data_IF_131026642104
#
_entry.id   IF_131026642104
#
_cell.length_a   1.000
_cell.length_b   1.000
_cell.length_c   1.000
_cell.angle_alpha   90.00
_cell.angle_beta   90.00
_cell.angle_gamma   90.00
#
_symmetry.space_group_name_H-M   'P 1'
#
loop_
_entity.id
_entity.type
_entity.pdbx_description
1 polymer ?
#
# COMPACT_ATOMS: atom_id res chain seq x y z
N UNK A 1 0.72 2.16 -16.07
CA UNK A 1 -0.15 0.84 -15.32
C UNK A 1 -1.14 -0.20 -16.32
N UNK A 2 -1.12 0.59 -17.41
CA UNK A 2 -1.99 -0.86 -18.57
C UNK A 2 -1.41 -1.83 -18.82
N UNK A 3 -0.39 -1.65 -18.93
CA UNK A 3 0.51 -2.75 -19.56
C UNK A 3 0.93 -3.75 -18.44
N UNK A 4 1.27 -3.21 -16.87
CA UNK A 4 1.29 -4.04 -15.86
C UNK A 4 -0.19 -4.81 -15.69
N UNK A 5 -1.32 -4.02 -15.86
CA UNK A 5 -2.72 -4.74 -15.69
C UNK A 5 -2.53 -5.72 -16.83
N UNK A 6 -2.48 -5.80 -17.97
CA UNK A 6 -2.49 -6.62 -19.30
C UNK A 6 -1.70 -8.08 -18.63
N UNK A 7 -0.59 -7.63 -18.53
CA UNK A 7 0.50 -8.58 -17.87
C UNK A 7 -0.18 -9.73 -16.82
N UNK A 8 -1.18 -8.87 -15.68
CA UNK A 8 -1.00 -9.49 -14.65
C UNK A 8 -2.45 -10.38 -14.71
N UNK A 9 -3.29 -9.98 -15.85
CA UNK A 9 -4.55 -10.65 -16.07
C UNK A 9 -3.90 -11.76 -16.94
N UNK A 10 -2.95 -11.61 -17.66
CA UNK A 10 -2.70 -12.37 -18.63
C UNK A 10 -1.35 -13.82 -17.77
N UNK A 11 -1.32 -13.56 -17.04
CA UNK A 11 -0.68 -14.45 -16.14
C UNK A 11 -1.49 -14.67 -14.68
N UNK A 12 -2.93 -14.59 -14.43
CA UNK A 12 -3.63 -15.02 -13.57
C UNK A 12 -3.88 -16.26 -13.29
N UNK A 13 -3.69 -16.80 -12.58
CA UNK A 13 -4.14 -18.54 -12.22
C UNK A 13 -5.86 -18.88 -12.52
N UNK A 14 -5.44 -20.43 -13.21
CA UNK A 14 -6.81 -20.78 -14.07
C UNK A 14 -7.47 -22.18 -13.24
N UNK A 15 -6.29 -22.49 -12.33
CA UNK A 15 -6.40 -24.01 -11.46
C UNK A 15 -5.79 -23.86 -10.22
N UNK A 16 -6.05 -24.55 -9.44
CA UNK A 16 -5.15 -24.89 -8.00
C UNK A 16 -3.82 -25.93 -8.48
N UNK A 17 -2.81 -25.46 -7.99
CA UNK A 17 -1.40 -25.94 -8.25
C UNK A 17 -0.81 -25.55 -6.75
N UNK A 18 -1.31 -26.71 -5.63
CA UNK A 18 -0.04 -26.36 -4.69
C UNK A 18 1.41 -26.29 -4.48
N UNK A 19 1.94 -26.89 -5.74
CA UNK A 19 3.34 -26.59 -5.86
C UNK A 19 3.73 -24.90 -6.54
N UNK A 20 2.46 -24.15 -6.57
CA UNK A 20 3.05 -23.08 -7.01
C UNK A 20 2.27 -22.54 -6.32
N UNK A 21 1.18 -22.60 -5.17
CA UNK A 21 0.70 -21.65 -4.53
C UNK A 21 -0.60 -21.22 -5.21
N UNK A 22 -1.31 -21.73 -6.49
CA UNK A 22 -2.01 -21.29 -7.62
C UNK A 22 -3.57 -21.46 -6.84
N UNK A 23 -4.13 -20.32 -7.13
CA UNK A 23 -6.05 -21.01 -7.08
C UNK A 23 -6.34 -19.91 -7.93
N UNK A 24 -7.86 -20.27 -8.72
CA UNK A 24 -8.38 -19.87 -9.77
C UNK A 24 -8.55 -18.44 -9.45
N UNK A 25 -8.54 -17.52 -10.25
CA UNK A 25 -8.05 -16.28 -9.85
C UNK A 25 -7.16 -15.05 -8.97
N UNK A 26 -6.57 -16.24 -8.61
CA UNK A 26 -5.48 -15.43 -7.92
C UNK A 26 -4.25 -15.18 -8.82
N UNK A 27 -3.87 -13.69 -8.46
CA UNK A 27 -2.47 -12.90 -9.07
C UNK A 27 -1.26 -13.32 -8.79
N UNK A 28 -0.38 -13.53 -9.52
CA UNK A 28 1.01 -13.83 -10.05
C UNK A 28 1.87 -13.16 -8.46
N UNK A 29 2.37 -13.40 -7.83
CA UNK A 29 3.25 -13.18 -6.94
C UNK A 29 5.04 -12.65 -7.26
N UNK A 30 5.45 -14.11 -8.25
CA UNK A 30 6.78 -13.97 -8.60
C UNK A 30 6.50 -14.95 -10.11
N UNK A 31 7.85 -14.29 -10.56
CA UNK A 31 7.87 -15.08 -12.11
C UNK A 31 9.51 -14.80 -12.40
N UNK A 32 10.20 -16.43 -12.60
CA UNK A 32 11.75 -16.44 -12.87
C UNK A 32 11.62 -17.41 -13.54
N UNK A 33 12.56 -16.83 -14.57
CA UNK A 33 13.12 -17.56 -15.80
C UNK A 33 14.55 -18.33 -15.91
N UNK A 34 14.85 -18.38 -14.63
CA UNK A 34 16.31 -18.68 -13.77
C UNK A 34 16.31 -20.12 -14.07
N UNK A 35 17.13 -21.15 -14.53
CA UNK A 35 17.73 -22.38 -14.74
C UNK A 35 16.92 -23.54 -13.65
N UNK A 36 16.94 -22.70 -12.21
CA UNK A 36 16.73 -23.30 -11.13
C UNK A 36 15.11 -23.71 -11.36
N UNK A 37 14.48 -22.23 -11.52
CA UNK A 37 13.11 -22.29 -11.91
C UNK A 37 12.41 -23.16 -13.03
N UNK A 38 12.92 -23.49 -13.97
CA UNK A 38 12.98 -24.15 -15.44
C UNK A 38 12.90 -25.86 -14.57
N UNK A 39 13.68 -26.50 -14.37
CA UNK A 39 14.31 -27.81 -13.66
C UNK A 39 12.99 -28.08 -12.66
N UNK A 40 12.32 -27.00 -11.82
CA UNK A 40 11.68 -27.00 -10.50
C UNK A 40 12.25 -27.25 -9.32
N UNK A 41 13.75 -26.93 -8.76
CA UNK A 41 14.25 -26.55 -8.04
C UNK A 41 13.61 -25.90 -6.97
N UNK A 42 13.24 -25.13 -7.54
CA UNK A 42 12.41 -23.44 -6.89
C UNK A 42 10.57 -23.20 -7.90
N UNK A 43 9.89 -22.98 -6.60
CA UNK A 43 8.69 -22.77 -7.16
C UNK A 43 8.50 -21.73 -7.96
N UNK A 44 9.69 -21.06 -8.08
CA UNK A 44 9.27 -19.26 -8.48
C UNK A 44 9.20 -19.07 -10.34
N UNK A 45 9.02 -20.45 -10.98
CA UNK A 45 8.87 -20.11 -12.09
C UNK A 45 7.63 -19.43 -12.53
N UNK A 46 6.41 -19.71 -12.22
CA UNK A 46 5.11 -19.34 -11.88
C UNK A 46 4.97 -19.19 -10.24
N UNK A 47 4.85 -18.10 -9.50
CA UNK A 47 4.31 -18.54 -7.79
C UNK A 47 3.46 -17.79 -7.13
N UNK A 48 2.66 -18.15 -6.72
CA UNK A 48 1.44 -17.12 -6.48
C UNK A 48 1.13 -17.25 -4.71
N UNK A 49 2.23 -17.50 -4.19
CA UNK A 49 2.07 -17.41 -2.67
C UNK A 49 2.14 -15.93 -2.40
N UNK A 50 1.26 -15.04 -2.39
CA UNK A 50 1.16 -13.63 -2.48
C UNK A 50 -0.59 -13.76 -1.74
N UNK A 51 -0.80 -12.95 -0.99
CA UNK A 51 -2.41 -12.74 -0.17
C UNK A 51 -2.44 -11.14 -0.65
N UNK A 52 -1.37 -10.32 -0.73
CA UNK A 52 -1.88 -8.95 -1.41
C UNK A 52 -2.14 -8.85 -2.75
N UNK A 53 -1.52 -9.48 -3.35
CA UNK A 53 -1.17 -9.42 -4.99
C UNK A 53 -2.87 -9.29 -5.47
N UNK A 54 -3.38 -10.02 -5.11
CA UNK A 54 -4.82 -10.34 -5.49
C UNK A 54 -5.53 -9.25 -5.31
N UNK A 55 -5.66 -8.30 -4.23
CA UNK A 55 -6.78 -7.35 -4.13
C UNK A 55 -5.41 -6.06 -4.26
N UNK A 56 -4.53 -6.21 -4.65
CA UNK A 56 -4.04 -4.88 -5.49
C UNK A 56 -3.95 -4.73 -6.64
N UNK A 57 -4.12 -5.59 -7.29
CA UNK A 57 -4.67 -5.78 -8.61
C UNK A 57 -5.87 -5.18 -8.99
N UNK A 58 -6.68 -5.36 -8.00
CA UNK A 58 -8.06 -5.07 -8.14
C UNK A 58 -8.24 -3.10 -7.85
N UNK A 59 -7.68 -2.81 -6.91
CA UNK A 59 -7.16 -1.14 -6.93
C UNK A 59 -6.60 -0.81 -7.73
N UNK A 60 -5.30 -1.36 -8.69
CA UNK A 60 -4.78 -0.74 -9.40
C UNK A 60 -5.62 -0.59 -10.54
N UNK A 61 -6.43 -1.19 -10.81
CA UNK A 61 -7.25 -1.20 -11.98
C UNK A 61 -8.68 -0.12 -11.66
N UNK A 62 -8.83 0.11 -10.77
CA UNK A 62 -9.72 1.17 -10.27
C UNK A 62 -8.86 2.39 -9.94
N UNK A 63 -7.89 2.59 -9.53
CA UNK A 63 -7.16 3.51 -9.75
C UNK A 63 -6.37 3.83 -11.23
N UNK A 64 -6.37 2.91 -12.35
CA UNK A 64 -6.53 3.26 -13.49
C UNK A 64 -7.37 3.55 -14.30
N UNK A 65 -8.65 3.29 -13.65
CA UNK A 65 -10.16 3.60 -14.29
C UNK A 65 -9.95 5.40 -14.00
N UNK A 66 -10.00 5.59 -12.41
CA UNK A 66 -10.43 7.13 -11.92
C UNK A 66 -9.65 7.84 -12.68
N UNK A 67 -8.33 7.28 -12.69
CA UNK A 67 -6.90 8.24 -13.48
C UNK A 67 -7.29 8.79 -14.92
N UNK A 68 -8.33 7.72 -15.70
CA UNK A 68 -8.15 7.56 -17.31
C UNK A 68 -9.02 7.49 -17.75
N UNK A 69 -10.27 7.03 -17.06
CA UNK A 69 -11.73 6.98 -17.86
C UNK A 69 -11.70 6.38 -19.14
N UNK A 70 -11.07 5.12 -18.94
CA UNK A 70 -10.66 4.59 -20.35
C UNK A 70 -11.98 2.98 -19.87
N UNK A 71 -13.12 3.41 -20.82
CA UNK A 71 -13.81 2.49 -20.41
C UNK A 71 -13.67 1.12 -21.43
N UNK A 72 -13.05 1.46 -22.49
CA UNK A 72 -12.77 0.61 -23.38
C UNK A 72 -11.93 -0.78 -22.80
N UNK A 73 -11.00 -0.06 -22.10
CA UNK A 73 -9.65 -0.97 -21.04
C UNK A 73 -10.30 -1.82 -20.01
N UNK A 74 -11.05 -0.69 -18.96
CA UNK A 74 -12.49 -1.19 -17.87
C UNK A 74 -12.93 -2.54 -18.51
N UNK A 75 -13.77 -2.05 -19.65
CA UNK A 75 -14.18 -3.45 -20.12
C UNK A 75 -14.12 -4.88 -20.05
N UNK A 76 -12.48 -4.71 -20.88
CA UNK A 76 -11.57 -5.73 -21.31
C UNK A 76 -11.43 -6.55 -20.23
N UNK A 77 -11.08 -5.44 -19.02
CA UNK A 77 -10.26 -6.02 -17.81
C UNK A 77 -11.16 -6.92 -17.08
N UNK A 78 -12.43 -6.42 -16.83
CA UNK A 78 -13.29 -6.17 -15.65
C UNK A 78 -13.55 -8.24 -15.60
N UNK A 79 -13.83 -8.92 -16.82
CA UNK A 79 -13.67 -10.60 -16.03
C UNK A 79 -12.25 -11.31 -15.52
N UNK A 80 -11.33 -10.27 -15.38
CA UNK A 80 -10.10 -10.55 -14.11
C UNK A 80 -10.14 -9.87 -13.18
N UNK A 81 -10.96 -9.04 -13.00
CA UNK A 81 -11.33 -7.93 -11.78
C UNK A 81 -12.40 -9.14 -10.76
N UNK A 82 -13.22 -9.40 -11.85
CA UNK A 82 -14.31 -10.76 -11.46
C UNK A 82 -13.57 -11.26 -10.41
N UNK A 83 -13.20 -12.55 -11.38
CA UNK A 83 -11.90 -14.22 -11.23
C UNK A 83 -11.45 -13.50 -9.87
N UNK A 84 -10.93 -12.31 -10.19
CA UNK A 84 -9.49 -12.16 -8.34
C UNK A 84 -10.59 -11.74 -7.12
N UNK A 85 -11.97 -11.28 -7.40
CA UNK A 85 -12.96 -11.00 -6.26
C UNK A 85 -13.31 -12.44 -6.12
N UNK A 86 -13.60 -13.08 -7.03
CA UNK A 86 -14.00 -14.98 -6.80
C UNK A 86 -12.87 -15.26 -5.80
N UNK A 87 -12.04 -15.10 -5.78
CA UNK A 87 -10.49 -15.72 -5.61
C UNK A 87 -11.06 -15.59 -3.99
N UNK A 88 -10.95 -13.71 -3.23
CA UNK A 88 -11.18 -13.27 -2.43
C UNK A 88 -12.31 -13.86 -1.49
N UNK A 89 -13.32 -13.81 -2.40
CA UNK A 89 -14.44 -14.53 -1.81
C UNK A 89 -14.68 -15.94 -1.22
N UNK A 90 -14.08 -16.43 -2.20
CA UNK A 90 -14.10 -18.12 -2.04
C UNK A 90 -12.29 -18.90 -1.35
N UNK A 91 -11.37 -18.24 -1.74
CA UNK A 91 -9.89 -18.82 -1.70
C UNK A 91 -9.26 -18.53 -0.88
N UNK A 92 -9.48 -16.69 -0.71
CA UNK A 92 -8.99 -15.96 0.55
C UNK A 92 -9.10 -16.07 2.03
N UNK A 93 -10.84 -16.43 2.11
CA UNK A 93 -11.05 -16.35 3.23
C UNK A 93 -11.87 -18.32 3.45
N UNK A 94 -10.51 -18.75 4.17
CA UNK A 94 -10.35 -19.73 4.17
C UNK A 94 -11.38 -20.37 5.22
N UNK A 95 -11.99 -19.75 6.28
CA UNK A 95 -12.75 -20.70 7.18
C UNK A 95 -14.41 -19.65 7.24
N UNK A 96 -14.28 -18.49 6.61
CA UNK A 96 -15.43 -18.16 6.29
C UNK A 96 -15.84 -17.59 7.36
N UNK A 97 -15.16 -16.49 7.96
CA UNK A 97 -15.07 -15.60 8.92
C UNK A 97 -15.23 -14.57 8.08
N UNK A 98 -15.24 -13.78 6.94
CA UNK A 98 -14.94 -12.65 6.22
C UNK A 98 -13.57 -11.71 6.02
N UNK A 99 -12.44 -12.25 6.75
CA UNK A 99 -11.16 -12.49 6.71
C UNK A 99 -10.50 -13.06 5.45
N UNK A 100 -9.74 -12.32 4.93
CA UNK A 100 -8.38 -12.79 4.02
C UNK A 100 -7.68 -12.85 4.75
N UNK A 101 -7.13 -14.30 4.42
CA UNK A 101 -5.86 -14.84 5.26
C UNK A 101 -5.30 -16.35 4.23
N UNK A 102 -4.18 -16.46 4.34
CA UNK A 102 -3.20 -17.43 3.81
C UNK A 102 -2.71 -18.53 4.85
N UNK A 103 -2.25 -19.92 4.22
CA UNK A 103 -1.42 -21.04 4.94
C UNK A 103 -0.62 -21.33 3.67
N UNK A 104 0.60 -21.41 4.20
CA UNK A 104 1.49 -22.09 3.03
C UNK A 104 1.12 -23.56 2.47
N UNK A 105 0.38 -24.06 1.47
CA UNK A 105 0.35 -24.97 0.84
C UNK A 105 1.69 -25.78 0.45
N UNK A 106 2.52 -25.41 -0.03
CA UNK A 106 3.94 -25.80 -0.82
C UNK A 106 5.04 -26.15 0.11
N UNK A 107 5.77 -27.37 0.41
CA UNK A 107 6.56 -27.31 0.78
C UNK A 107 7.76 -26.22 1.24
N UNK A 108 7.77 -26.13 -0.25
CA UNK A 108 9.02 -25.43 -0.42
C UNK A 108 8.80 -23.70 -0.93
N UNK A 109 7.69 -23.18 -0.87
CA UNK A 109 6.89 -22.05 -0.47
C UNK A 109 7.26 -21.08 0.57
N UNK A 110 7.05 -19.69 0.51
CA UNK A 110 6.97 -19.07 1.68
C UNK A 110 6.08 -19.52 2.67
N UNK A 111 6.94 -19.02 3.65
CA UNK A 111 5.81 -19.03 5.62
C UNK A 111 4.95 -17.87 5.30
N UNK A 112 5.67 -16.60 5.56
CA UNK A 112 4.78 -15.73 5.22
C UNK A 112 4.44 -15.28 3.83
N UNK A 113 3.37 -14.70 3.28
CA UNK A 113 2.53 -14.66 2.09
C UNK A 113 2.17 -12.97 2.40
N UNK A 114 2.17 -12.09 2.68
CA UNK A 114 2.62 -10.72 2.69
C UNK A 114 3.44 -10.24 2.25
N UNK A 115 3.73 -8.61 2.25
CA UNK A 115 4.51 -8.16 1.82
C UNK A 115 5.86 -8.04 2.87
N UNK A 116 6.00 -8.17 4.02
CA UNK A 116 6.62 -8.79 4.85
C UNK A 116 7.30 -10.73 4.63
N UNK A 117 7.40 -10.68 4.08
CA UNK A 117 7.48 -12.04 3.41
C UNK A 117 9.00 -12.80 4.19
N UNK A 118 9.30 -12.37 5.09
CA UNK A 118 10.64 -13.13 5.58
C UNK A 118 9.75 -14.09 6.96
N UNK A 119 10.46 -15.41 7.48
CA UNK A 119 9.48 -16.38 8.22
C UNK A 119 9.45 -16.43 9.46
N UNK A 120 9.71 -15.13 9.53
CA UNK A 120 9.93 -14.69 11.13
C UNK A 120 8.83 -13.02 11.64
N UNK A 121 8.24 -12.94 10.59
CA UNK A 121 8.04 -11.16 10.05
C UNK A 121 6.59 -11.49 10.73
N UNK A 122 5.60 -12.35 11.16
CA UNK A 122 4.19 -12.54 12.03
C UNK A 122 4.57 -12.83 13.21
N UNK A 123 4.40 -12.37 14.15
CA UNK A 123 4.58 -13.02 15.45
C UNK A 123 3.58 -11.95 16.72
N UNK A 124 3.68 -12.83 18.26
CA UNK A 124 3.00 -12.35 18.83
C UNK A 124 3.94 -11.22 20.22
N UNK A 125 3.01 -10.80 20.81
CA UNK A 125 3.26 -9.74 21.87
C UNK A 125 5.06 -10.53 22.74
N UNK A 126 4.99 -11.66 22.51
CA UNK A 126 5.92 -12.85 23.57
C UNK A 126 7.35 -13.03 22.39
N UNK A 127 7.02 -12.86 21.45
CA UNK A 127 7.89 -13.49 20.07
C UNK A 127 7.92 -14.74 19.37
N UNK A 128 6.63 -15.43 19.99
CA UNK A 128 5.55 -16.56 19.22
C UNK A 128 5.72 -16.19 17.75
N UNK A 129 6.23 -17.05 17.00
CA UNK A 129 5.61 -17.26 15.50
C UNK A 129 4.14 -16.94 15.37
N UNK A 130 3.32 -16.49 14.94
CA UNK A 130 1.63 -16.85 14.58
C UNK A 130 1.69 -18.00 13.70
N UNK A 131 0.62 -18.46 14.23
CA UNK A 131 0.15 -19.77 13.67
C UNK A 131 -0.79 -19.76 12.37
N UNK A 132 -0.69 -19.96 11.08
CA UNK A 132 -1.17 -20.33 10.47
C UNK A 132 -3.14 -20.85 10.40
N UNK A 133 -4.02 -20.21 9.75
CA UNK A 133 -4.15 -19.46 8.73
C UNK A 133 -4.04 -17.98 9.72
N UNK A 134 -3.22 -17.31 8.34
CA UNK A 134 -2.95 -15.90 9.00
C UNK A 134 -3.62 -14.64 8.37
N UNK A 135 -4.22 -13.80 8.87
CA UNK A 135 -5.26 -12.27 8.22
C UNK A 135 -4.34 -11.43 8.63
N UNK A 136 -3.28 -10.85 7.86
CA UNK A 136 -2.84 -9.52 7.99
C UNK A 136 -3.51 -8.42 7.75
N UNK A 137 -3.51 -7.39 8.59
CA UNK A 137 -4.62 -6.15 8.94
C UNK A 137 -4.53 -5.12 7.76
N UNK A 138 -3.21 -5.08 7.13
CA UNK A 138 -3.03 -4.70 5.78
C UNK A 138 -3.86 -5.05 4.46
N UNK A 139 -4.02 -6.63 4.53
CA UNK A 139 -4.65 -6.97 3.28
C UNK A 139 -6.33 -7.03 3.90
N UNK A 140 -6.74 -6.97 4.70
CA UNK A 140 -7.93 -6.54 5.17
C UNK A 140 -8.71 -5.07 4.15
N UNK A 141 -7.13 -4.30 4.62
CA UNK A 141 -7.66 -2.90 4.32
C UNK A 141 -7.67 -3.13 2.26
N UNK A 142 -6.13 -3.62 1.89
CA UNK A 142 -6.41 -3.94 0.51
C UNK A 142 -7.68 -4.65 0.15
N UNK A 143 -8.59 -5.37 0.48
CA UNK A 143 -9.39 -5.94 0.43
C UNK A 143 -11.05 -5.20 0.32
N UNK A 144 -10.72 -4.30 1.02
CA UNK A 144 -12.12 -3.07 1.67
C UNK A 144 -11.75 -2.29 0.67
N UNK A 145 -10.63 -1.46 0.28
CA UNK A 145 -10.83 -0.45 -0.76
C UNK A 145 -10.33 -1.34 -2.53
N UNK A 146 -10.07 -2.23 -2.63
CA UNK A 146 -10.39 -3.33 -3.88
C UNK A 146 -11.95 -3.32 -4.39
N UNK A 147 -13.13 -3.69 -3.22
CA UNK A 147 -14.03 -4.03 -3.25
C UNK A 147 -14.88 -2.97 -3.43
N UNK A 148 -14.67 -1.23 -3.00
CA UNK A 148 -15.16 -0.27 -3.46
C UNK A 148 -14.41 0.52 -4.69
N UNK A 149 -13.28 0.18 -5.23
CA UNK A 149 -13.03 0.20 -6.56
C UNK A 149 -13.65 -0.69 -7.55
N UNK A 150 -13.89 -1.84 -7.08
CA UNK A 150 -14.81 -2.66 -7.83
C UNK A 150 -16.01 -2.04 -7.90
N UNK A 151 -16.49 -1.35 -6.71
CA UNK A 151 -18.06 -1.08 -6.91
C UNK A 151 -18.24 -0.13 -7.99
N UNK A 152 -17.31 0.98 -8.42
CA UNK A 152 -17.46 2.40 -8.61
C UNK A 152 -17.26 1.94 -10.56
N UNK A 153 -16.09 0.80 -10.63
CA UNK A 153 -16.02 0.22 -11.76
C UNK A 153 -17.34 -0.81 -11.98
N UNK A 154 -18.01 -1.23 -11.35
CA UNK A 154 -19.16 -1.98 -12.11
C UNK A 154 -20.40 -0.91 -12.26
N UNK A 155 -20.56 0.03 -11.73
CA UNK A 155 -21.31 1.27 -12.00
C UNK A 155 -21.13 1.84 -13.19
N UNK A 156 -19.72 2.21 -13.36
CA UNK A 156 -19.64 2.61 -14.69
C UNK A 156 -20.08 1.95 -15.99
N UNK A 157 -20.00 0.48 -15.41
CA UNK A 157 -20.04 -0.51 -16.55
C UNK A 157 -21.74 -0.97 -16.76
N UNK A 158 -22.39 -0.65 -15.75
CA UNK A 158 -23.93 -0.82 -15.80
C UNK A 158 -24.29 -1.89 -15.03
N UNK A 159 -23.63 -2.20 -13.94
CA UNK A 159 -23.71 -3.32 -13.38
C UNK A 159 -24.20 -3.09 -11.38
N UNK A 160 -25.09 -1.99 -11.27
CA UNK A 160 -25.77 -2.14 -10.33
C UNK A 160 -25.61 -2.50 -8.99
N UNK A 161 -26.58 -3.70 -9.05
CA UNK A 161 -26.69 -4.85 -7.97
C UNK A 161 -25.43 -5.21 -7.42
N UNK A 162 -24.00 -5.47 -8.47
CA UNK A 162 -22.37 -5.79 -8.41
C UNK A 162 -22.30 -5.09 -7.24
N UNK A 163 -22.61 -3.26 -7.36
CA UNK A 163 -21.63 -2.34 -6.79
C UNK A 163 -22.77 -2.53 -6.23
N UNK A 164 -23.61 -2.52 -5.13
CA UNK A 164 -24.26 -2.62 -4.29
C UNK A 164 -23.89 -3.49 -3.29
N UNK A 165 -23.78 -5.14 -3.91
CA UNK A 165 -23.25 -5.92 -3.15
C UNK A 165 -22.05 -6.06 -2.72
N UNK A 166 -20.84 -5.58 -3.28
CA UNK A 166 -19.33 -5.13 -3.23
C UNK A 166 -19.15 -3.97 -2.07
N UNK A 167 -19.99 -2.91 -2.31
CA UNK A 167 -20.16 -1.87 -1.15
C UNK A 167 -21.16 -2.54 0.29
N UNK A 168 -21.65 -3.48 0.10
CA UNK A 168 -22.18 -4.07 1.43
C UNK A 168 -21.01 -4.93 2.18
N UNK A 169 -20.22 -5.56 1.34
CA UNK A 169 -19.48 -6.35 1.32
C UNK A 169 -17.93 -5.77 2.34
N UNK A 170 -17.59 -4.69 1.83
CA UNK A 170 -17.09 -3.69 2.21
C UNK A 170 -17.02 -3.03 3.56
N UNK A 171 -18.33 -2.97 3.91
CA UNK A 171 -18.92 -2.35 5.02
C UNK A 171 -18.74 -3.55 6.21
N UNK A 172 -19.14 -4.72 5.88
CA UNK A 172 -19.25 -5.78 6.74
C UNK A 172 -17.72 -6.39 7.11
N UNK A 173 -16.85 -6.03 6.19
CA UNK A 173 -15.35 -6.34 6.23
C UNK A 173 -14.91 -4.98 7.13
N UNK A 174 -15.02 -3.83 6.94
CA UNK A 174 -14.95 -3.00 8.23
C UNK A 174 -15.17 -2.72 9.18
N UNK A 175 -16.32 -3.03 9.88
CA UNK A 175 -16.89 -3.47 11.02
C UNK A 175 -16.49 -4.72 11.59
N UNK A 176 -16.29 -5.25 11.09
CA UNK A 176 -15.38 -6.68 11.62
C UNK A 176 -13.99 -6.39 11.68
N UNK A 177 -13.32 -5.30 10.98
CA UNK A 177 -11.78 -5.22 11.28
C UNK A 177 -11.77 -3.97 12.49
N UNK A 178 -12.54 -3.25 12.39
CA UNK A 178 -12.50 -2.38 14.00
C UNK A 178 -12.92 -3.11 15.33
N UNK A 179 -13.46 -4.74 14.99
CA UNK A 179 -14.01 -4.63 16.03
C UNK A 179 -12.93 -6.08 16.46
N UNK A 180 -12.37 -6.49 15.73
CA UNK A 180 -11.23 -7.65 15.85
C UNK A 180 -9.97 -7.15 15.75
N UNK A 181 -9.32 -6.29 15.08
CA UNK A 181 -8.24 -5.97 15.27
C UNK A 181 -7.34 -4.85 16.33
N UNK A 182 -8.73 -3.73 16.30
CA UNK A 182 -8.08 -3.01 17.72
C UNK A 182 -7.67 -3.46 19.17
N UNK A 183 -6.45 -3.14 19.22
CA UNK A 183 -5.95 -3.51 20.74
C UNK A 183 -5.55 -1.94 20.98
N UNK A 184 -6.51 -2.10 22.23
CA UNK A 184 -6.63 -0.27 22.67
C UNK A 184 -5.38 -0.60 23.79
N UNK A 185 -4.79 -1.75 24.41
CA UNK A 185 -4.01 -1.33 25.24
C UNK A 185 -2.62 -1.02 24.72
N UNK A 186 -2.27 -1.62 23.19
CA UNK A 186 -1.13 -0.89 22.41
C UNK A 186 -1.42 0.03 21.73
N UNK A 187 -2.82 0.92 21.78
CA UNK A 187 -3.31 2.12 20.65
C UNK A 187 -3.06 1.80 19.57
N UNK A 188 -3.16 0.56 18.70
CA UNK A 188 -2.65 0.39 17.53
C UNK A 188 -3.97 -0.84 17.00
N UNK A 189 -3.94 -1.14 15.57
CA UNK A 189 -4.40 -2.28 15.25
C UNK A 189 -3.27 -3.14 15.26
N UNK A 190 -3.88 -4.83 15.80
CA UNK A 190 -3.05 -5.53 15.44
C UNK A 190 -2.05 -5.97 14.11
N UNK A 191 -1.04 -6.74 14.06
CA UNK A 191 -0.58 -6.84 12.86
C UNK A 191 -0.83 -7.96 12.07
N UNK A 192 -1.66 -8.57 12.89
CA UNK A 192 -2.71 -9.90 12.08
C UNK A 192 -3.49 -10.69 13.32
N UNK A 193 -4.13 -11.41 12.48
CA UNK A 193 -4.97 -12.57 13.35
C UNK A 193 -4.22 -13.71 13.14
N UNK A 194 -4.03 -14.27 14.00
CA UNK A 194 -3.69 -15.95 13.73
C UNK A 194 -4.44 -16.94 13.62
N UNK A 195 -3.98 -18.36 13.14
CA UNK A 195 -5.18 -18.87 12.86
C UNK A 195 -6.40 -19.36 13.71
N UNK A 196 -6.13 -18.79 15.49
CA UNK A 196 -7.34 -19.16 16.46
C UNK A 196 -7.61 -17.65 16.46
N UNK A 197 -7.67 -16.77 15.21
CA UNK A 197 -8.18 -15.57 15.71
C UNK A 197 -7.86 -14.38 16.64
N UNK A 198 -6.48 -14.74 17.59
CA UNK A 198 -6.04 -14.09 18.23
C UNK A 198 -5.16 -13.04 17.54
N UNK A 199 -4.97 -11.73 18.24
CA UNK A 199 -4.22 -10.89 17.89
C UNK A 199 -2.92 -10.26 17.91
N UNK A 200 -2.48 -10.83 16.94
CA UNK A 200 -0.66 -10.29 17.46
C UNK A 200 -0.45 -8.76 17.84
N UNK A 201 -0.23 -8.71 18.98
CA UNK A 201 -0.38 -7.29 19.76
C UNK A 201 1.06 -6.98 19.04
N UNK A 202 1.47 -6.55 18.63
CA UNK A 202 2.87 -5.54 17.76
C UNK A 202 2.29 -4.43 17.14
N UNK A 203 3.40 -3.24 17.54
CA UNK A 203 3.21 -1.87 16.94
C UNK A 203 3.89 -2.57 16.23
N UNK A 204 3.62 -2.04 14.71
CA UNK A 204 4.00 -2.40 13.40
C UNK A 204 3.73 -1.26 12.62
N UNK A 205 4.73 -1.01 11.10
CA UNK A 205 4.16 -0.43 10.26
C UNK A 205 2.54 -0.83 9.70
N UNK A 206 2.30 -1.91 9.71
CA UNK A 206 1.60 -2.28 9.14
C UNK A 206 -0.36 -1.95 8.71
N UNK A 207 -0.28 -0.76 9.91
CA UNK A 207 -1.54 0.07 10.25
C UNK A 207 -1.54 1.18 9.33
N UNK A 208 -0.02 1.42 9.07
CA UNK A 208 -0.47 2.38 8.23
C UNK A 208 -0.72 2.12 6.77
N UNK A 209 -0.72 1.03 6.64
CA UNK A 209 -1.32 0.66 4.62
C UNK A 209 -2.79 0.43 5.22
N UNK A 210 -3.44 0.41 6.28
CA UNK A 210 -4.93 0.49 6.57
C UNK A 210 -5.20 1.94 6.80
N UNK A 211 -5.08 2.88 7.49
CA UNK A 211 -4.80 4.11 6.84
C UNK A 211 -5.14 4.44 5.39
N UNK A 212 -3.87 3.79 4.67
CA UNK A 212 -4.27 4.01 3.20
C UNK A 212 -5.41 3.44 2.50
N UNK A 213 -5.97 2.03 2.71
CA UNK A 213 -6.46 1.24 2.32
C UNK A 213 -8.33 2.15 2.94
N UNK A 214 -7.90 2.61 3.74
CA UNK A 214 -8.96 3.18 4.11
C UNK A 214 -10.01 2.94 4.97
N UNK A 215 -9.81 1.97 5.39
CA UNK A 215 -10.93 0.72 6.67
C UNK A 215 -10.98 1.49 8.07
N UNK A 216 -10.02 2.51 8.65
CA UNK A 216 -9.77 2.78 9.65
C UNK A 216 -10.53 3.90 9.94
N UNK A 217 -11.27 3.32 11.31
CA UNK A 217 -12.05 4.87 12.14
C UNK A 217 -11.09 5.61 12.55
N UNK A 218 -11.55 7.47 12.23
CA UNK A 218 -11.05 8.19 11.93
C UNK A 218 -10.09 8.65 13.47
N UNK A 219 -10.86 8.77 14.55
CA UNK A 219 -10.36 8.70 15.98
C UNK A 219 -9.06 7.60 15.85
N UNK A 220 -8.93 6.30 15.66
CA UNK A 220 -8.26 5.31 16.31
C UNK A 220 -6.95 5.66 15.23
N UNK A 221 -7.45 5.95 13.92
CA UNK A 221 -6.38 6.27 12.74
C UNK A 221 -5.60 7.42 13.26
N UNK A 222 -5.76 8.73 13.70
CA UNK A 222 -5.03 9.45 14.40
C UNK A 222 -4.03 8.75 15.52
N UNK A 223 -4.68 8.30 16.13
CA UNK A 223 -3.99 7.40 17.57
C UNK A 223 -2.53 6.52 16.67
N UNK A 224 -2.79 5.83 15.54
CA UNK A 224 -2.33 5.03 14.50
C UNK A 224 -1.31 6.25 14.19
N UNK A 225 -1.31 6.81 13.08
CA UNK A 225 -0.83 7.65 12.66
C UNK A 225 0.21 8.57 13.74
N UNK A 226 -0.50 8.85 14.97
CA UNK A 226 1.09 9.37 15.74
C UNK A 226 1.92 8.48 16.54
N UNK A 227 1.46 7.18 16.62
CA UNK A 227 2.09 6.39 17.02
C UNK A 227 3.28 5.89 15.85
N UNK A 228 3.03 6.42 14.68
CA UNK A 228 3.88 5.70 13.46
C UNK A 228 4.81 6.80 13.42
N UNK A 229 4.50 8.19 13.36
CA UNK A 229 5.65 8.93 13.73
C UNK A 229 6.50 9.53 14.86
N UNK A 230 5.93 8.47 16.30
CA UNK A 230 6.61 8.75 17.62
C UNK A 230 7.87 8.07 17.58
N UNK A 231 8.72 8.46 18.42
CA UNK A 231 10.41 7.59 18.30
C UNK A 231 10.62 6.25 18.18
N UNK A 232 9.75 5.65 18.71
CA UNK A 232 9.83 3.72 19.25
C UNK A 232 9.48 3.29 17.47
N UNK A 233 8.69 4.37 16.41
CA UNK A 233 8.33 3.78 14.72
C UNK A 233 9.23 4.60 14.06
N UNK A 234 9.33 6.11 14.11
CA UNK A 234 9.73 6.71 13.55
C UNK A 234 11.65 6.89 13.77
N UNK A 235 12.59 6.56 12.83
CA UNK A 235 14.33 6.50 13.08
C UNK A 235 14.49 7.87 12.73
N UNK A 236 13.49 8.94 12.24
CA UNK A 236 14.10 10.34 11.52
C UNK A 236 14.56 10.32 9.90
N UNK A 237 14.23 8.76 9.64
CA UNK A 237 14.69 8.62 8.28
C UNK A 237 13.03 8.55 7.52
N UNK A 238 12.70 7.01 8.33
CA UNK A 238 11.03 6.89 7.73
C UNK A 238 10.91 5.96 8.94
N UNK A 239 9.97 5.62 8.35
CA UNK A 239 8.97 4.51 9.88
C UNK A 239 9.73 3.14 9.42
N UNK A 240 9.57 2.41 11.21
CA UNK A 240 9.79 1.45 11.24
C UNK A 240 9.23 0.08 10.99
N UNK A 241 9.87 -0.88 10.32
CA UNK A 241 8.23 -1.98 10.06
C UNK A 241 8.13 -2.38 11.76
N UNK A 242 8.66 -2.27 12.41
CA UNK A 242 8.09 -2.42 13.94
C UNK A 242 9.02 -1.58 15.04
N UNK A 243 8.02 -1.44 15.82
CA UNK A 243 8.67 -0.50 16.85
C UNK A 243 9.95 -1.05 17.82
N UNK A 244 10.88 -0.10 18.46
CA UNK A 244 11.44 -0.61 19.32
C UNK A 244 10.97 -0.89 20.58
N UNK A 245 11.41 -1.69 20.83
CA UNK A 245 11.26 -2.83 22.66
C UNK A 245 10.11 -3.81 21.98
N UNK A 246 9.98 -3.90 20.27
CA UNK A 246 9.08 -5.03 20.11
C UNK A 246 10.26 -6.80 20.65
N UNK A 247 9.60 -7.79 20.86
CA UNK A 247 10.38 -8.78 21.30
C UNK A 247 11.37 -9.01 19.93
N UNK A 248 10.64 -9.34 18.71
CA UNK A 248 11.63 -9.39 17.63
C UNK A 248 12.65 -7.91 16.55
N UNK A 249 12.43 -6.67 17.55
CA UNK A 249 13.19 -5.82 17.13
C UNK A 249 14.55 -6.06 17.08
N UNK A 250 14.73 -5.82 15.61
CA UNK A 250 16.44 -5.55 15.22
C UNK A 250 16.65 -4.75 14.27
N UNK A 251 17.32 -3.34 14.36
CA UNK A 251 17.34 -2.51 13.09
C UNK A 251 18.08 -2.74 11.54
N UNK A 252 18.50 -4.47 12.16
CA UNK A 252 19.22 -4.83 11.11
C UNK A 252 18.56 -6.09 10.28
N UNK A 253 16.92 -6.53 11.02
CA UNK A 253 16.79 -7.66 10.39
C UNK A 253 15.57 -7.16 9.40
N UNK A 254 15.37 -7.63 8.13
CA UNK A 254 14.55 -7.26 6.83
C UNK A 254 13.42 -6.91 7.28
N UNK A 255 12.73 -7.63 7.93
CA UNK A 255 11.29 -7.11 8.16
C UNK A 255 10.81 -6.75 9.38
N UNK A 256 12.07 -6.61 10.27
CA UNK A 256 11.78 -6.45 12.04
C UNK A 256 12.52 -5.51 12.56
N UNK A 257 12.27 -4.56 12.08
CA UNK A 257 13.15 -3.33 12.16
C UNK A 257 13.88 -2.63 11.73
N UNK A 258 13.86 -2.33 10.30
CA UNK A 258 14.53 -2.18 8.96
C UNK A 258 13.27 -0.66 8.49
N UNK A 259 13.42 0.44 7.81
CA UNK A 259 12.68 1.28 7.35
C UNK A 259 12.83 0.86 5.43
N UNK A 260 11.73 0.76 5.33
CA UNK A 260 11.20 0.67 3.82
C UNK A 260 10.19 1.86 3.18
N UNK A 261 11.12 2.50 2.10
CA UNK A 261 10.66 3.85 1.61
C UNK A 261 8.91 3.65 1.24
N UNK A 262 8.92 2.55 0.84
CA UNK A 262 7.08 2.57 0.14
C UNK A 262 6.45 2.22 1.15
N UNK A 263 6.93 1.75 2.20
CA UNK A 263 5.94 1.16 3.19
C UNK A 263 5.78 2.77 4.37
N UNK A 264 7.04 3.31 4.58
CA UNK A 264 6.85 5.04 5.22
C UNK A 264 5.72 5.28 4.09
N UNK A 265 5.74 6.16 2.72
CA UNK A 265 5.01 6.85 1.96
C UNK A 265 4.18 6.07 1.60
N UNK A 266 3.35 4.89 1.99
CA UNK A 266 2.10 4.57 1.92
C UNK A 266 1.38 4.75 3.14
N UNK A 267 2.07 4.45 4.31
CA UNK A 267 1.89 5.26 5.94
C UNK A 267 1.37 6.76 5.48
N UNK A 268 2.24 7.75 5.04
CA UNK A 268 2.12 9.25 4.77
C UNK A 268 1.11 9.67 3.64
N UNK A 269 0.53 9.02 2.52
CA UNK A 269 -0.37 8.84 1.81
C UNK A 269 -1.65 8.09 2.78
N UNK A 270 -1.69 7.66 3.69
CA UNK A 270 -2.97 7.14 4.40
C UNK A 270 -3.61 8.42 5.53
N UNK A 271 -1.66 8.93 5.77
CA UNK A 271 -2.34 10.05 6.48
C UNK A 271 -3.19 11.00 5.97
N UNK A 272 -2.88 11.85 4.87
CA UNK A 272 -3.03 12.90 3.82
C UNK A 272 -4.95 12.31 3.59
N UNK A 273 -4.81 11.10 3.54
CA UNK A 273 -6.61 10.53 2.97
C UNK A 273 -7.07 10.65 4.56
N UNK A 274 -6.74 10.64 5.64
CA UNK A 274 -7.46 10.98 6.73
C UNK A 274 -7.96 12.54 7.10
N UNK A 275 -6.66 13.39 6.50
CA UNK A 275 -6.98 14.76 6.82
C UNK A 275 -5.54 14.96 7.63
N UNK A 276 -4.78 14.27 8.41
CA UNK A 276 -3.59 14.62 9.29
C UNK A 276 -2.17 14.97 8.48
N UNK A 277 -2.57 16.61 8.03
CA UNK A 277 -1.84 16.92 6.85
C UNK A 277 -0.15 17.30 7.62
N UNK A 278 -0.27 17.67 9.20
CA UNK A 278 0.44 17.79 10.39
C UNK A 278 1.39 16.55 10.57
N UNK A 279 0.64 14.97 9.90
CA UNK A 279 1.86 14.00 10.21
C UNK A 279 2.64 13.80 9.33
N UNK A 280 2.26 14.47 7.70
CA UNK A 280 2.89 13.83 6.47
C UNK A 280 3.95 13.95 6.11
N UNK A 281 4.34 15.39 6.84
CA UNK A 281 5.92 16.45 7.01
C UNK A 281 6.81 15.72 7.20
N UNK A 282 6.95 14.81 8.27
CA UNK A 282 7.96 14.35 9.08
C UNK A 282 8.35 13.09 7.98
N UNK A 283 7.57 11.86 7.83
CA UNK A 283 7.80 11.00 6.59
C UNK A 283 8.83 11.30 5.07
N UNK A 284 8.13 12.58 5.01
CA UNK A 284 8.33 12.87 3.65
C UNK A 284 9.93 14.14 4.11
N UNK A 285 10.07 14.43 4.95
CA UNK A 285 11.82 15.28 5.11
C UNK A 285 12.53 14.12 5.09
N UNK A 286 12.34 13.35 5.89
CA UNK A 286 13.08 11.81 6.74
C UNK A 286 13.23 11.20 5.28
N UNK A 287 12.59 10.90 4.41
CA UNK A 287 12.86 9.59 3.12
C UNK A 287 13.77 11.06 2.21
N UNK A 288 13.42 12.36 1.35
CA UNK A 288 13.98 13.24 1.30
C UNK A 288 15.33 13.52 1.30
N UNK A 289 15.57 13.61 2.48
CA UNK A 289 17.33 13.44 3.41
C UNK A 289 17.63 12.35 2.89
N UNK A 290 17.00 10.79 3.16
CA UNK A 290 17.89 9.79 3.14
C UNK A 290 17.91 9.87 1.34
N UNK A 291 17.19 10.47 0.63
CA UNK A 291 17.44 10.34 -1.04
C UNK A 291 18.60 11.47 -0.95
N UNK A 292 18.73 12.23 -0.81
CA UNK A 292 19.63 13.08 -0.62
C UNK A 292 21.35 12.34 -0.59
N UNK A 293 20.95 11.56 0.59
CA UNK A 293 22.56 10.91 0.99
C UNK A 293 22.75 9.56 0.13
N UNK A 294 21.87 8.94 -0.60
CA UNK A 294 22.00 7.87 -0.93
C UNK A 294 22.92 7.98 -2.68
N UNK A 295 23.33 7.36 -3.39
CA UNK A 295 24.59 7.36 -4.46
C UNK A 295 23.30 7.76 -5.81
N UNK A 296 23.24 8.96 -6.40
CA UNK A 296 22.72 8.84 -7.52
C UNK A 296 21.33 9.82 -7.49
N UNK A 297 21.08 9.74 -5.47
CA UNK A 297 19.62 9.94 -5.13
C UNK A 297 18.39 8.95 -5.56
N UNK A 298 19.00 7.59 -6.07
CA UNK A 298 18.22 6.91 -6.43
C UNK A 298 17.83 5.40 -4.39
N UNK A 299 16.73 5.57 -4.22
CA UNK A 299 16.12 5.18 -3.06
C UNK A 299 16.71 3.57 -3.44
N UNK A 300 17.02 2.78 -2.52
CA UNK A 300 17.28 1.70 -2.50
C UNK A 300 15.75 0.94 -1.41
N UNK A 301 15.60 -0.14 -1.79
CA UNK A 301 14.61 -1.21 -1.06
C UNK A 301 14.31 -0.78 0.39
N UNK A 302 15.12 -0.62 0.97
CA UNK A 302 15.11 -0.74 2.63
C UNK A 302 16.80 0.15 3.25
N UNK A 303 16.61 0.69 3.87
CA UNK A 303 17.78 0.58 5.01
C UNK A 303 17.78 0.41 6.57
N UNK A 304 18.52 0.27 7.15
CA UNK A 304 18.67 -0.40 8.82
C UNK A 304 17.87 0.89 9.38
N UNK A 305 17.24 0.75 10.44
CA UNK A 305 16.34 0.99 11.27
C UNK A 305 16.98 1.85 12.51
N UNK A 306 18.61 2.08 12.68
CA UNK A 306 19.13 2.85 13.60
C UNK A 306 18.25 4.43 13.38
N UNK A 307 18.46 4.62 14.43
CA UNK A 307 18.06 5.92 15.00
C UNK A 307 19.19 7.16 14.08
N UNK A 308 18.55 7.82 13.34
CA UNK A 308 18.97 9.17 12.61
C UNK A 308 20.21 9.87 13.77
N UNK A 309 21.44 9.64 13.62
CA UNK A 309 22.78 10.44 13.96
C UNK A 309 22.73 12.25 12.94
N UNK A 310 23.46 13.26 14.12
CA UNK A 310 23.96 14.42 13.10
C UNK A 310 24.89 14.09 12.32
N UNK A 311 25.03 14.69 10.83
CA UNK A 311 25.73 14.58 10.27
C UNK A 311 26.25 13.26 9.51
N UNK A 312 25.32 11.93 9.72
CA UNK A 312 25.66 11.09 9.36
C UNK A 312 24.24 10.72 8.17
N UNK A 313 24.36 9.72 6.76
CA UNK A 313 23.42 9.34 6.26
C UNK A 313 22.66 8.11 6.55
N UNK A 314 21.66 7.40 6.54
CA UNK A 314 21.31 6.06 6.60
C UNK A 314 21.65 5.48 6.67
N UNK A 315 21.97 4.17 7.45
CA UNK A 315 23.08 2.74 7.42
C UNK A 315 22.34 2.19 6.34
N UNK A 316 23.27 1.95 5.27
CA UNK A 316 22.61 0.98 4.28
C UNK A 316 22.38 -0.64 4.63
N UNK A 317 21.22 -1.23 4.14
CA UNK A 317 21.28 -2.48 3.87
C UNK A 317 22.01 -3.32 3.20
N UNK A 318 23.03 -3.94 3.56
CA UNK A 318 24.29 -4.29 2.56
C UNK A 318 23.52 -5.41 1.24
N UNK A 319 22.22 -5.94 1.30
CA UNK A 319 21.80 -6.45 0.39
C UNK A 319 20.49 -6.16 -0.51
N UNK A 320 20.50 -4.91 -0.19
CA UNK A 320 19.21 -4.36 -0.38
C UNK A 320 19.26 -3.87 -2.00
N UNK A 321 18.32 -4.31 -3.06
CA UNK A 321 18.09 -3.91 -4.06
C UNK A 321 18.29 -2.18 -4.50
N UNK A 322 18.67 -1.98 -5.56
CA UNK A 322 19.53 -0.37 -5.50
C UNK A 322 19.86 -0.10 -7.00
N UNK A 323 18.54 0.89 -7.57
CA UNK A 323 17.01 1.04 -6.86
C UNK A 323 16.49 0.17 -6.92
N UNK A 324 15.13 0.41 -6.53
CA UNK A 324 14.09 -0.64 -6.15
C UNK A 324 12.77 -0.27 -6.39
N UNK A 325 12.17 -0.24 -7.38
CA UNK A 325 10.58 0.21 -8.56
C UNK A 325 10.09 0.62 -7.80
N UNK A 326 9.37 0.28 -6.49
CA UNK A 326 8.40 0.77 -5.15
C UNK A 326 9.28 1.97 -4.38
N UNK A 327 10.49 2.12 -4.20
CA UNK A 327 11.49 2.65 -3.38
C UNK A 327 11.28 4.15 -4.32
N UNK A 328 11.75 4.04 -5.60
CA UNK A 328 11.88 5.21 -6.72
C UNK A 328 10.02 5.19 -6.48
N UNK A 329 9.57 4.80 -6.88
CA UNK A 329 7.61 5.31 -6.71
C UNK A 329 7.54 6.16 -5.39
N UNK A 330 8.02 6.23 -4.16
CA UNK A 330 7.43 6.37 -3.28
C UNK A 330 7.80 8.03 -3.33
N UNK A 331 8.37 9.18 -4.00
CA UNK A 331 9.03 10.37 -3.67
C UNK A 331 7.69 10.93 -4.64
N UNK A 332 6.88 10.50 -5.59
CA UNK A 332 5.83 11.08 -6.51
C UNK A 332 4.29 10.83 -5.58
N UNK A 333 4.62 9.87 -4.70
CA UNK A 333 3.60 9.55 -3.73
C UNK A 333 3.32 10.41 -3.03
N UNK A 334 4.48 10.70 -2.46
CA UNK A 334 4.57 11.75 -1.03
C UNK A 334 4.52 13.22 -1.76
N UNK A 335 4.56 13.69 -2.87
CA UNK A 335 4.28 15.14 -3.38
C UNK A 335 2.84 14.82 -3.76
N UNK A 336 1.83 13.73 -4.42
CA UNK A 336 0.51 13.74 -4.48
C UNK A 336 -0.32 13.22 -2.90
N UNK A 337 0.38 13.06 -2.37
CA UNK A 337 -0.02 13.18 -0.56
C UNK A 337 -0.41 14.62 -0.26
N UNK A 338 1.30 15.11 -0.42
CA UNK A 338 1.49 16.82 0.12
C UNK A 338 0.54 17.78 -0.55
N UNK A 339 0.30 17.35 -1.85
CA UNK A 339 -0.70 18.35 -2.32
C UNK A 339 -2.28 18.07 -2.00
N UNK A 340 -2.29 16.68 -1.79
CA UNK A 340 -3.74 15.95 -1.86
C UNK A 340 -4.48 16.49 -3.60
N UNK A 341 -3.45 15.98 -4.18
CA UNK A 341 -3.88 15.98 -5.63
C UNK A 341 -4.91 15.07 -6.08
N UNK A 342 -5.95 14.81 -6.80
CA UNK A 342 -6.58 14.04 -7.44
C UNK A 342 -7.57 14.33 -9.23
N UNK A 343 -7.02 13.18 -9.58
CA UNK A 343 -7.74 13.26 -11.00
C UNK A 343 -9.36 12.71 -10.78
N UNK A 344 -10.09 13.05 -11.58
CA UNK A 344 -11.96 12.53 -11.97
C UNK A 344 -11.84 12.69 -13.15
N UNK A 345 -11.37 11.85 -14.24
CA UNK A 345 -11.47 11.95 -14.93
C UNK A 345 -12.85 11.68 -15.80
N UNK A 346 -13.88 11.26 -15.30
CA UNK A 346 -15.44 11.42 -15.82
C UNK A 346 -15.82 12.92 -15.52
N UNK A 347 -15.54 13.35 -14.60
CA UNK A 347 -15.69 14.78 -14.12
C UNK A 347 -15.20 15.79 -15.35
N UNK A 348 -13.78 15.12 -15.58
CA UNK A 348 -12.70 16.41 -16.26
C UNK A 348 -12.32 17.39 -15.28
N UNK A 349 -11.81 16.50 -14.20
CA UNK A 349 -11.51 17.96 -12.92
C UNK A 349 -10.37 17.05 -12.99
N UNK A 350 -9.54 18.49 -12.32
CA UNK A 350 -8.35 18.02 -11.68
C UNK A 350 -8.38 19.00 -9.89
N UNK A 351 -8.04 18.07 -9.08
CA UNK A 351 -8.42 18.95 -7.61
C UNK A 351 -7.38 18.74 -6.81
N UNK A 352 -6.87 19.95 -6.20
CA UNK A 352 -6.17 19.96 -4.78
C UNK A 352 -6.92 20.35 -4.00
N UNK A 353 -7.04 19.69 -2.89
CA UNK A 353 -7.48 19.82 -1.38
C UNK A 353 -6.25 20.19 -0.77
N UNK A 354 -6.66 21.30 -0.08
CA UNK A 354 -5.38 22.02 1.39
C UNK A 354 -4.52 21.30 0.86
N UNK A 355 -3.42 21.43 0.00
CA UNK A 355 -2.06 21.37 -0.22
C UNK A 355 -1.38 22.11 1.12
N UNK A 356 -0.34 20.88 1.14
CA UNK A 356 0.60 21.20 2.15
C UNK A 356 1.91 21.17 1.46
N UNK A 357 2.95 21.71 1.97
CA UNK A 357 4.45 21.45 1.70
C UNK A 357 5.01 21.42 2.72
N UNK A 358 6.82 20.19 2.68
CA UNK A 358 7.34 20.07 3.88
C UNK A 358 7.89 21.23 4.32
N UNK A 359 8.79 21.60 5.27
CA UNK A 359 9.32 23.07 5.14
C UNK A 359 10.31 23.40 5.52
N UNK A 360 11.47 22.30 4.21
CA UNK A 360 12.36 22.47 3.52
C UNK A 360 11.84 23.00 1.99
N UNK A 361 10.75 22.85 1.51
CA UNK A 361 10.34 22.91 0.10
C UNK A 361 9.72 24.87 0.51
N UNK A 362 10.46 25.89 -0.11
CA UNK A 362 9.42 27.13 -0.19
C UNK A 362 8.55 27.34 -1.35
N UNK A 363 8.58 26.46 -2.99
CA UNK A 363 7.69 26.33 -3.25
C UNK A 363 8.04 24.89 -4.64
N UNK A 364 7.20 24.53 -4.99
CA UNK A 364 7.11 23.33 -5.98
C UNK A 364 6.63 23.67 -7.74
N UNK A 365 7.10 23.19 -8.38
CA UNK A 365 6.57 23.21 -10.06
C UNK A 365 6.35 21.76 -10.41
N UNK A 366 4.94 21.94 -11.39
CA UNK A 366 4.45 20.62 -11.61
C UNK A 366 4.78 21.01 -13.06
N UNK A 367 5.47 20.33 -13.89
CA UNK A 367 5.63 20.77 -15.64
C UNK A 367 5.32 19.85 -16.01
N UNK A 368 4.29 20.33 -17.31
CA UNK A 368 3.77 19.36 -18.24
C UNK A 368 2.85 18.24 -17.42
N UNK A 369 2.15 18.21 -16.52
CA UNK A 369 1.42 17.08 -15.88
C UNK A 369 0.57 17.15 -17.03
N UNK A 370 0.25 15.40 -17.30
CA UNK A 370 -0.47 14.91 -18.42
C UNK A 370 -1.63 14.48 -17.76
N UNK A 371 -2.79 14.92 -18.43
CA UNK A 371 -4.27 14.56 -17.87
C UNK A 371 -4.91 13.80 -18.74
N UNK A 372 -5.75 12.76 -19.16
CA UNK A 372 -6.53 11.95 -20.03
C UNK A 372 -7.08 12.80 -20.95
N UNK A 373 -7.35 14.71 -20.32
CA UNK A 373 -7.70 15.18 -21.36
C UNK A 373 -7.61 16.63 -21.30
N UNK A 374 -6.19 16.70 -21.29
CA UNK A 374 -4.87 17.46 -21.42
C UNK A 374 -3.90 17.28 -21.10
N UNK A 375 -3.28 19.01 -20.67
CA UNK A 375 -2.14 19.21 -19.57
C UNK A 375 -2.10 20.25 -18.78
N UNK A 376 -1.12 20.27 -18.00
CA UNK A 376 -0.80 21.82 -16.80
C UNK A 376 0.08 21.94 -16.44
N UNK A 377 0.69 22.84 -15.80
CA UNK A 377 1.83 23.65 -15.54
C UNK A 377 1.32 24.36 -14.16
N UNK A 378 1.85 23.39 -13.16
CA UNK A 378 1.07 24.29 -11.54
C UNK A 378 2.29 24.46 -10.98
N UNK A 379 2.52 25.86 -10.65
CA UNK A 379 3.19 26.52 -8.97
C UNK A 379 2.30 26.45 -7.41
N UNK A 380 3.28 26.05 -6.76
CA UNK A 380 2.89 25.89 -5.28
C UNK A 380 4.02 26.62 -4.37
N UNK A 381 3.43 27.63 -3.36
CA UNK A 381 4.12 28.75 -2.91
C UNK A 381 3.70 28.44 -1.41
N UNK A 382 4.93 28.17 -0.68
CA UNK A 382 4.75 28.48 0.96
C UNK A 382 4.51 29.64 1.23
N UNK A 383 3.70 29.88 1.87
CA UNK A 383 3.50 31.28 2.93
C UNK A 383 3.01 30.79 4.18
N UNK A 384 3.08 31.95 5.20
CA UNK A 384 2.83 31.81 6.89
C UNK A 384 1.67 30.58 7.32
N UNK A 385 1.32 30.67 6.67
CA UNK A 385 -0.67 29.91 6.85
C UNK A 385 -1.32 29.02 5.73
N UNK A 386 -1.01 29.10 4.43
CA UNK A 386 -1.31 28.18 3.31
C UNK A 386 -0.50 28.26 2.07
N UNK A 387 -0.73 27.11 1.50
CA UNK A 387 0.01 27.18 0.05
C UNK A 387 -0.95 27.84 -0.95
N UNK A 388 -0.26 28.54 -1.63
CA UNK A 388 -0.78 29.09 -2.82
C UNK A 388 -0.77 28.50 -4.14
N UNK A 389 -1.81 28.08 -4.91
CA UNK A 389 -1.55 27.53 -5.93
C UNK A 389 -1.75 28.79 -7.62
N UNK A 390 -1.00 28.48 -8.39
CA UNK A 390 -0.83 29.12 -9.74
C UNK A 390 -1.03 28.18 -10.52
N UNK A 391 -1.71 28.64 -11.55
CA UNK A 391 -2.31 27.76 -12.30
C UNK A 391 -0.99 28.33 -13.88
N UNK A 392 0.10 28.19 -14.29
CA UNK A 392 0.64 28.62 -15.23
C UNK A 392 0.76 28.54 -16.65
N UNK A 393 0.41 27.46 -16.63
CA UNK A 393 -0.06 26.71 -18.10
C UNK A 393 -0.94 25.98 -18.30
N UNK A 394 -2.17 26.01 -18.85
CA UNK A 394 -3.41 24.46 -19.06
C UNK A 394 -3.99 24.57 -20.75
N UNK A 395 -3.55 23.54 -20.87
CA UNK A 395 -4.29 22.94 -22.67
C UNK A 395 -5.57 21.93 -21.83
N UNK A 396 -6.38 22.20 -23.04
CA UNK A 396 -7.70 21.10 -22.93
C UNK A 396 -8.56 21.87 -22.41
N UNK A 397 -9.81 21.39 -22.19
CA UNK A 397 -11.08 21.79 -20.99
C UNK A 397 -11.35 20.90 -20.04
N UNK A 398 -11.09 21.13 -18.95
CA UNK A 398 -11.11 20.62 -17.67
C UNK A 398 -11.31 21.82 -17.15
N UNK A 399 -11.90 21.35 -15.71
CA UNK A 399 -11.84 21.85 -14.28
C UNK A 399 -10.60 21.96 -13.29
N UNK A 400 -9.99 23.03 -12.91
CA UNK A 400 -8.77 22.74 -11.62
C UNK A 400 -9.58 23.22 -10.51
N UNK A 401 -9.81 22.61 -9.15
CA UNK A 401 -10.71 22.87 -8.52
C UNK A 401 -9.56 22.90 -7.30
N UNK A 402 -9.42 24.15 -6.96
CA UNK A 402 -8.89 24.87 -6.08
C UNK A 402 -9.12 24.45 -4.43
N UNK A 403 -9.08 23.60 -3.10
CA UNK A 403 -9.73 23.80 -2.11
C UNK A 403 -8.70 24.36 -0.49
N UNK A 404 -8.90 25.43 -0.21
CA UNK A 404 -7.81 25.96 0.87
C UNK A 404 -8.38 25.60 2.35
#
# INVERSE_FOLDING_TARGET
>A
SRGVLEFLAATQADSVNESQESQPGKIIHEMRNSEMARVGEVPFGRYYGSVDSTPLFVMLAGEYWDRTGDREFLAHIWPNVERALDWIDNYGDCDGDGFVEYARHSANGLVQQGWKDSSDSIFHADGTLAAAPIALCEVQAYVYDARLHAACMADALGKPERAAKLRKQAEDLRCAFEEHFWCEDIGTYAIALDGRKQPCRVRSSNPGHALYGGIVDRDRGRRVAEMLVGGEMFSGWGIRTIAVGEARFNPMAYHNGTVWPHDTGLAAAGFSRYGFDDLVSAPFAGLFEAAVAVENHRMPELFCGFQRRTGEGPTLYPVACSPQAWASGVVFHLIQACLRLSVDAKERRLSIDRASLPPFLTYLRLMNLSLPFGSIDLLFEQHLLDVSVTVLRKHGDFEVRVIK
#
